data_IF_397689421329
#
_entry.id   IF_397689421329
#
_cell.length_a   1.000
_cell.length_b   1.000
_cell.length_c   1.000
_cell.angle_alpha   90.00
_cell.angle_beta   90.00
_cell.angle_gamma   90.00
#
_symmetry.space_group_name_H-M   'P 1'
#
loop_
_entity.id
_entity.type
_entity.pdbx_description
1 polymer ?
#
# COMPACT_ATOMS: atom_id res chain seq x y z
N UNK A 1 -12.87 18.56 8.94
CA UNK A 1 -11.74 17.33 8.83
C UNK A 1 -10.44 18.22 8.20
N UNK A 2 -9.98 18.46 9.82
CA UNK A 2 -8.89 19.38 9.29
C UNK A 2 -7.25 18.74 9.57
N UNK A 3 -7.16 18.23 7.84
CA UNK A 3 -6.29 18.06 7.69
C UNK A 3 -5.17 18.91 7.98
N UNK A 4 -3.93 19.01 9.06
CA UNK A 4 -3.64 19.89 8.85
C UNK A 4 -2.40 20.49 8.61
N UNK A 5 -2.27 21.67 7.80
CA UNK A 5 -1.90 22.03 6.33
C UNK A 5 -0.52 22.46 6.70
N UNK A 6 0.40 22.10 8.15
CA UNK A 6 1.95 22.01 8.11
C UNK A 6 2.35 21.23 7.20
N UNK A 7 2.59 21.42 6.20
CA UNK A 7 3.24 20.49 5.19
C UNK A 7 4.27 19.90 5.25
N UNK A 8 4.80 19.56 6.21
CA UNK A 8 5.98 18.52 6.49
C UNK A 8 6.03 17.51 5.53
N UNK A 9 7.06 16.51 5.15
CA UNK A 9 7.11 15.58 4.27
C UNK A 9 6.43 13.92 5.45
N UNK A 10 5.18 13.46 4.37
CA UNK A 10 4.72 12.86 4.63
C UNK A 10 4.48 11.36 4.02
N UNK A 11 4.85 10.37 4.32
CA UNK A 11 5.29 9.15 4.01
C UNK A 11 3.67 8.37 3.83
N UNK A 12 3.15 7.82 2.75
CA UNK A 12 1.64 6.65 3.02
C UNK A 12 2.53 5.46 2.28
N UNK A 13 2.06 5.05 3.40
CA UNK A 13 2.48 3.02 3.22
C UNK A 13 1.43 2.86 1.80
N UNK A 14 1.99 2.29 0.48
CA UNK A 14 1.18 1.62 -0.26
C UNK A 14 0.57 -0.11 -0.39
N UNK A 15 -0.96 -0.48 -0.27
CA UNK A 15 -1.19 -1.52 -0.66
C UNK A 15 -2.45 -1.81 -1.26
N UNK A 16 -1.21 -1.88 -2.50
CA UNK A 16 -2.24 -2.22 -3.79
C UNK A 16 -2.81 -3.21 -3.75
N UNK A 17 -4.60 -3.76 -4.00
CA UNK A 17 -5.20 -4.82 -4.28
C UNK A 17 -5.58 -5.63 -5.76
N UNK A 18 -5.00 -6.84 -5.65
CA UNK A 18 -5.16 -7.71 -7.36
C UNK A 18 -5.33 -8.95 -6.76
N UNK A 19 -6.72 -9.14 -7.19
CA UNK A 19 -7.48 -10.87 -6.93
C UNK A 19 -7.08 -11.07 -5.56
N UNK A 20 -7.78 -10.07 -4.66
CA UNK A 20 -7.43 -10.42 -3.44
C UNK A 20 -6.25 -10.44 -2.27
N UNK A 21 -5.09 -10.25 -3.08
CA UNK A 21 -3.41 -9.65 -2.94
C UNK A 21 -3.65 -9.11 -2.62
N UNK A 22 -2.39 -8.97 -1.81
CA UNK A 22 -1.36 -7.67 -1.70
C UNK A 22 -0.60 -7.76 -2.57
N UNK A 23 0.11 -6.85 -3.51
CA UNK A 23 0.75 -6.55 -4.74
C UNK A 23 1.58 -5.97 -5.44
N UNK A 24 2.20 -5.40 -6.09
CA UNK A 24 3.02 -4.77 -6.69
C UNK A 24 3.06 -4.68 -8.28
N UNK A 25 2.90 -4.04 -9.22
CA UNK A 25 3.28 -4.42 -10.48
C UNK A 25 4.64 -3.39 -11.09
N UNK A 26 5.20 -4.32 -11.38
CA UNK A 26 6.25 -3.89 -12.07
C UNK A 26 5.87 -3.04 -13.26
N UNK A 27 6.28 -1.72 -13.29
CA UNK A 27 5.66 -0.62 -14.51
C UNK A 27 3.96 -0.60 -14.92
N UNK A 28 2.94 -0.90 -13.59
CA UNK A 28 1.64 -1.15 -13.96
C UNK A 28 1.39 -1.90 -14.78
N UNK A 29 2.31 -3.26 -15.21
CA UNK A 29 1.98 -4.49 -16.09
C UNK A 29 0.98 -5.06 -15.06
N UNK A 30 0.04 -5.37 -15.08
CA UNK A 30 -0.80 -6.40 -14.85
C UNK A 30 -0.60 -7.97 -15.22
N UNK A 31 0.49 -8.57 -16.01
CA UNK A 31 0.81 -9.37 -15.96
C UNK A 31 2.26 -10.08 -15.15
N UNK A 32 2.24 -8.82 -14.50
CA UNK A 32 3.85 -9.14 -13.70
C UNK A 32 3.47 -8.57 -12.28
N UNK A 33 2.57 -9.06 -11.84
CA UNK A 33 2.83 -9.11 -10.56
C UNK A 33 3.92 -9.46 -9.63
N UNK A 34 4.44 -8.75 -8.28
CA UNK A 34 5.00 -9.71 -7.28
C UNK A 34 4.07 -9.54 -5.81
N UNK A 35 3.36 -10.83 -5.39
CA UNK A 35 2.74 -11.43 -4.77
C UNK A 35 3.26 -10.66 -3.45
N UNK A 36 2.88 -9.95 -2.20
CA UNK A 36 3.19 -10.13 -0.58
C UNK A 36 2.49 -10.34 0.45
N UNK A 37 1.42 -10.87 -0.02
CA UNK A 37 0.50 -11.58 0.85
C UNK A 37 -0.76 -11.09 0.76
N UNK A 38 -1.46 -11.17 2.11
CA UNK A 38 -3.07 -11.22 2.62
C UNK A 38 -2.84 -9.22 2.77
N UNK A 39 -3.45 -8.82 2.19
CA UNK A 39 -3.83 -7.33 2.43
C UNK A 39 -3.89 -6.59 3.70
N UNK A 40 -4.82 -6.86 4.39
CA UNK A 40 -4.97 -6.86 5.91
C UNK A 40 -3.90 -6.73 6.74
N UNK A 41 -3.27 -8.06 6.75
CA UNK A 41 -2.10 -8.35 7.32
C UNK A 41 -0.86 -7.35 7.09
N UNK A 42 -0.73 -6.90 5.18
CA UNK A 42 -0.03 -5.81 5.37
C UNK A 42 -0.51 -4.70 5.49
N UNK A 43 -1.26 -3.87 6.24
CA UNK A 43 -1.97 -2.81 6.09
C UNK A 43 -1.76 -2.54 7.85
N UNK A 44 -2.22 -3.77 8.52
CA UNK A 44 -2.12 -3.96 10.07
C UNK A 44 -0.53 -3.58 10.21
N UNK A 45 0.50 -4.22 9.84
CA UNK A 45 1.70 -4.43 9.63
C UNK A 45 2.13 -3.09 9.84
N UNK A 46 1.60 -1.77 8.56
CA UNK A 46 2.31 -0.47 8.61
C UNK A 46 1.22 0.39 9.49
N UNK A 47 0.59 -0.15 9.78
CA UNK A 47 -0.57 0.59 10.95
C UNK A 47 -0.18 0.98 12.40
N UNK A 48 0.93 -0.66 12.76
CA UNK A 48 1.82 -0.77 14.26
C UNK A 48 2.81 -0.28 14.40
N UNK A 49 3.49 -0.12 13.10
CA UNK A 49 4.81 0.87 13.36
C UNK A 49 4.55 2.08 13.78
#
# INVERSE_FOLDING_TARGET
>A
MPWNDEAGFEILAAVDILGGRCVRLHQGDYGRPTDYGDPLERARAWAEE
#
